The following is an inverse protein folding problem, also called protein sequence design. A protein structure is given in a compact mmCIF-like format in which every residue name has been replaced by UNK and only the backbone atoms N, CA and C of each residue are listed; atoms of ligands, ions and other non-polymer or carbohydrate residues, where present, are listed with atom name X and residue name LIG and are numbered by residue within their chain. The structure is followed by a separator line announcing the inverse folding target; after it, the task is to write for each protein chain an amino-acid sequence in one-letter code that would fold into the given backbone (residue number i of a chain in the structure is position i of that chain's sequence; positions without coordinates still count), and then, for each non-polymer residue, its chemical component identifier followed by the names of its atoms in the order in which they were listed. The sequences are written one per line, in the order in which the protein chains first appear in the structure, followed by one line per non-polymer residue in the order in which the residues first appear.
data_IF_381270556494
#
_entry.id   IF_381270556494
#
_cell.length_a   1.000
_cell.length_b   1.000
_cell.length_c   1.000
_cell.angle_alpha   90.00
_cell.angle_beta   90.00
_cell.angle_gamma   90.00
#
_symmetry.space_group_name_H-M   'P 1'
#
loop_
_entity.id
_entity.type
_entity.pdbx_description
1 polymer ?
#
# COMPACT_ATOMS: atom_id res chain seq x y z
N UNK A 1 -24.30 -0.87 -0.01
CA UNK A 1 -23.91 -1.45 1.15
C UNK A 1 -22.12 -1.12 1.48
N UNK A 2 -22.08 -1.46 2.73
CA UNK A 2 -20.24 -1.01 3.15
C UNK A 2 -19.55 -2.16 3.22
N UNK A 3 -19.13 -2.97 1.71
CA UNK A 3 -18.30 -3.92 1.47
C UNK A 3 -17.02 -3.01 1.86
N UNK A 4 -16.34 -4.43 2.79
CA UNK A 4 -14.78 -3.93 2.88
C UNK A 4 -13.97 -5.05 2.77
N UNK A 5 -12.86 -4.91 1.54
CA UNK A 5 -12.47 -5.79 1.73
C UNK A 5 -10.53 -5.76 2.44
N UNK A 6 -10.18 -7.31 2.74
CA UNK A 6 -9.12 -7.18 3.12
C UNK A 6 -8.00 -8.55 3.02
N UNK A 7 -6.89 -8.24 2.50
CA UNK A 7 -6.16 -9.15 2.17
C UNK A 7 -4.70 -8.82 2.58
N UNK A 8 -3.86 -9.80 2.64
CA UNK A 8 -2.24 -9.83 2.86
C UNK A 8 -1.74 -10.03 1.63
N UNK A 9 -0.44 -9.29 1.60
CA UNK A 9 0.46 -9.56 0.30
C UNK A 9 1.57 -10.06 1.15
N UNK A 10 2.05 -11.29 0.78
CA UNK A 10 2.86 -12.10 0.91
C UNK A 10 3.71 -12.36 -0.01
N UNK A 11 5.01 -12.13 0.07
CA UNK A 11 6.46 -12.52 -0.68
C UNK A 11 6.87 -12.83 -0.20
N UNK A 12 7.74 -14.15 -0.15
CA UNK A 12 8.64 -15.03 -0.36
C UNK A 12 9.87 -13.79 -0.33
N UNK A 13 10.90 -14.57 1.22
CA UNK A 13 12.11 -13.86 1.66
C UNK A 13 12.79 -13.96 0.13
N UNK A 14 13.14 -15.15 -0.01
CA UNK A 14 14.02 -15.26 -1.74
C UNK A 14 13.72 -13.96 -2.68
N UNK A 15 12.37 -13.96 -2.94
CA UNK A 15 11.78 -12.90 -4.01
C UNK A 15 11.74 -11.10 -3.17
N UNK A 16 12.10 -11.03 -2.19
CA UNK A 16 11.82 -9.82 -1.46
C UNK A 16 12.93 -8.48 -1.71
N UNK A 17 12.43 -8.23 -2.96
CA UNK A 17 13.10 -7.07 -3.53
C UNK A 17 12.32 -5.67 -3.29
N UNK A 18 12.61 -4.55 -3.32
CA UNK A 18 12.38 -3.56 -3.35
C UNK A 18 11.58 -3.37 -4.82
N UNK A 19 11.75 -3.54 -5.76
CA UNK A 19 11.41 -3.95 -7.10
C UNK A 19 9.96 -4.43 -7.21
N UNK A 20 10.02 -5.96 -6.27
CA UNK A 20 8.95 -6.83 -6.35
C UNK A 20 7.84 -6.32 -5.40
N UNK A 21 8.29 -5.56 -4.29
CA UNK A 21 7.54 -4.89 -3.11
C UNK A 21 6.46 -3.84 -3.92
N UNK A 22 7.46 -2.93 -4.57
CA UNK A 22 6.76 -1.93 -5.63
C UNK A 22 5.54 -2.65 -6.89
N UNK A 23 6.10 -3.33 -7.76
CA UNK A 23 5.33 -3.69 -8.46
C UNK A 23 3.81 -4.74 -8.04
N UNK A 24 4.27 -5.40 -7.19
CA UNK A 24 2.87 -6.31 -6.37
C UNK A 24 1.71 -5.47 -5.74
N UNK A 25 2.43 -3.92 -4.98
CA UNK A 25 1.94 -3.50 -4.53
C UNK A 25 0.80 -2.59 -5.38
N UNK A 26 1.13 -2.32 -6.28
CA UNK A 26 0.80 -1.30 -7.80
C UNK A 26 -0.17 -2.41 -8.17
N UNK A 27 -0.12 -3.46 -8.40
CA UNK A 27 -0.91 -4.42 -8.95
C UNK A 27 -2.43 -4.23 -7.89
N UNK A 28 -2.41 -4.47 -6.96
CA UNK A 28 -3.02 -4.43 -5.78
C UNK A 28 -4.02 -3.04 -6.02
N UNK A 29 -3.46 -1.96 -6.46
CA UNK A 29 -3.57 -0.87 -5.91
C UNK A 29 -4.71 -0.58 -7.43
N UNK A 30 -4.02 -0.69 -8.85
CA UNK A 30 -4.98 -0.87 -9.51
C UNK A 30 -6.06 -1.80 -9.90
N UNK A 31 -6.15 -3.05 -9.20
CA UNK A 31 -7.28 -4.58 -9.20
C UNK A 31 -8.38 -3.05 -8.16
N UNK A 32 -7.69 -2.56 -7.39
CA UNK A 32 -9.14 -1.97 -5.90
C UNK A 32 -9.57 -1.04 -6.81
N UNK A 33 -8.84 -0.01 -7.85
CA UNK A 33 -9.17 1.00 -8.49
C UNK A 33 -10.55 1.27 -9.12
N UNK A 34 -10.81 0.11 -9.16
CA UNK A 34 -12.27 -0.49 -9.96
C UNK A 34 -13.02 -0.63 -8.82
N UNK A 35 -12.85 -0.73 -7.77
CA UNK A 35 -13.87 -0.88 -6.50
C UNK A 35 -14.24 0.51 -6.15
N UNK A 36 -15.75 0.38 -6.03
CA UNK A 36 -15.72 1.88 -5.62
C UNK A 36 -15.99 2.01 -3.88
N UNK A 37 -14.36 1.87 -3.44
CA UNK A 37 -14.21 2.21 -2.05
C UNK A 37 -13.21 3.39 -1.82
N UNK A 38 -14.17 4.41 -0.90
CA UNK A 38 -13.73 6.08 -0.83
C UNK A 38 -12.58 5.66 -0.08
N UNK A 39 -12.08 4.87 0.58
CA UNK A 39 -10.95 5.14 1.64
C UNK A 39 -10.30 3.63 1.66
N UNK A 40 -8.82 3.64 1.47
CA UNK A 40 -8.12 2.09 1.40
C UNK A 40 -7.22 1.77 2.56
N UNK A 41 -7.04 1.21 3.12
CA UNK A 41 -6.29 0.96 4.62
C UNK A 41 -5.14 -0.29 4.17
N UNK A 42 -3.90 -0.15 4.62
CA UNK A 42 -3.28 -1.04 4.30
C UNK A 42 -2.60 -0.61 6.14
N UNK A 43 -1.88 -1.97 6.79
CA UNK A 43 -1.48 -2.15 8.02
C UNK A 43 -0.03 -2.67 7.47
N UNK A 44 0.95 -2.21 8.25
CA UNK A 44 2.19 -2.36 7.65
C UNK A 44 3.11 -2.94 9.53
N UNK A 45 3.64 -3.45 9.53
CA UNK A 45 4.74 -3.81 10.73
C UNK A 45 5.40 -2.47 10.81
N UNK A 46 6.00 -1.97 11.84
CA UNK A 46 7.17 -1.27 12.24
C UNK A 46 8.23 -1.44 11.91
N UNK A 47 8.53 -2.95 11.91
CA UNK A 47 9.67 -3.06 11.42
C UNK A 47 9.94 -3.34 10.29
N UNK A 48 9.28 -3.58 9.42
CA UNK A 48 9.04 -2.97 8.01
C UNK A 48 9.12 -1.70 7.06
N UNK A 49 10.48 -1.77 7.39
CA UNK A 49 10.68 -0.40 6.83
C UNK A 49 10.51 0.09 5.31
N UNK A 50 10.65 -1.17 4.45
CA UNK A 50 10.98 -0.88 3.26
C UNK A 50 9.36 -1.12 2.76
N UNK A 51 8.47 -1.17 3.13
CA UNK A 51 6.58 -1.27 3.11
C UNK A 51 6.67 0.27 3.62
N UNK A 52 6.95 0.76 4.66
CA UNK A 52 6.32 1.42 5.37
C UNK A 52 7.42 2.89 4.70
N UNK A 53 7.96 2.75 3.84
CA UNK A 53 8.70 3.62 3.22
C UNK A 53 8.11 4.22 1.97
N UNK A 54 7.79 2.79 1.07
CA UNK A 54 7.23 2.27 -0.20
C UNK A 54 5.43 3.55 -0.16
N UNK A 55 4.69 3.11 1.43
CA UNK A 55 3.57 3.37 1.78
C UNK A 55 3.53 5.04 1.87
N UNK A 56 4.42 5.82 2.28
CA UNK A 56 4.48 6.92 2.32
C UNK A 56 4.74 8.06 1.12
N UNK A 57 5.83 7.01 0.52
CA UNK A 57 6.35 7.77 -0.67
C UNK A 57 4.69 7.62 -1.90
N UNK A 58 3.86 6.86 -1.41
CA UNK A 58 2.78 6.81 -2.67
C UNK A 58 1.53 7.22 -1.62
N UNK A 59 1.78 8.41 -0.83
CA UNK A 59 0.75 9.16 -0.57
C UNK A 59 -0.15 8.73 0.39
N UNK A 60 0.13 7.05 1.33
CA UNK A 60 -0.68 6.90 2.43
C UNK A 60 -0.23 7.85 3.91
N UNK A 61 -1.30 7.89 4.05
CA UNK A 61 -1.22 9.18 5.24
C UNK A 61 -1.19 8.01 6.59
N UNK A 62 -0.57 8.37 7.52
CA UNK A 62 -0.61 6.81 9.07
C UNK A 62 -1.77 7.99 10.01
N UNK A 63 -2.38 6.88 10.74
CA UNK A 63 -3.40 7.46 11.53
C UNK A 63 -2.47 7.85 13.10
N UNK A 64 -3.24 8.11 13.25
CA UNK A 64 -2.41 8.89 15.23
C UNK A 64 -3.11 7.92 15.74
N UNK A 65 -3.74 6.95 15.84
CA UNK A 65 -4.01 5.71 16.61
C UNK A 65 -3.53 4.48 16.10
N UNK A 66 -1.73 4.47 15.94
CA UNK A 66 -1.41 2.91 15.67
C UNK A 66 -1.32 2.15 16.61
N UNK A 67 -1.83 0.56 16.18
CA UNK A 67 -1.27 -0.36 17.45
C UNK A 67 0.48 -0.01 17.64
N UNK A 68 0.54 -0.80 18.90
CA UNK A 68 2.44 -0.84 19.79
C UNK A 68 3.51 -1.70 18.07
N UNK A 69 2.85 -2.11 17.40
CA UNK A 69 4.19 -2.83 16.26
C UNK A 69 3.79 -2.83 15.27
N UNK A 70 2.50 -1.83 14.98
CA UNK A 70 1.50 -2.19 13.45
C UNK A 70 1.18 -0.70 13.12
N UNK A 71 1.72 -0.20 11.79
CA UNK A 71 0.85 1.35 11.40
C UNK A 71 -0.18 0.91 10.49
N UNK A 72 -1.44 1.45 11.10
CA UNK A 72 -2.38 1.64 10.23
C UNK A 72 -2.40 2.97 9.41
N UNK A 73 -2.27 2.66 8.14
CA UNK A 73 -1.93 3.85 6.96
C UNK A 73 -3.29 3.54 6.02
N UNK A 74 -3.21 4.99 5.40
CA UNK A 74 -4.93 5.22 4.19
C UNK A 74 -4.60 5.99 3.31
N UNK A 75 -5.33 5.61 2.23
CA UNK A 75 -5.14 6.27 1.11
C UNK A 75 -6.51 6.57 0.46
N UNK A 76 -7.18 7.87 0.01
CA UNK A 76 -8.20 8.35 -0.45
C UNK A 76 -8.00 8.29 -2.08
N UNK A 77 -9.11 7.67 -2.23
CA UNK A 77 -9.81 7.27 -3.98
C UNK A 77 -9.33 8.62 -4.76
N UNK A 78 -9.68 9.94 -4.15
CA UNK A 78 -9.49 10.49 -5.18
C UNK A 78 -7.97 11.01 -5.58
N UNK A 79 -7.03 10.00 -4.35
CA UNK A 79 -5.58 10.27 -4.42
C UNK A 79 -4.78 8.88 -5.50
N UNK A 80 -5.77 8.13 -5.57
CA UNK A 80 -5.32 6.85 -6.31
C UNK A 80 -4.82 7.22 -7.67
N UNK A 81 -5.34 8.02 -8.37
CA UNK A 81 -5.23 7.95 -9.69
C UNK A 81 -3.49 8.98 -9.73
N UNK A 82 -2.85 9.72 -8.68
CA UNK A 82 -1.79 10.47 -8.41
C UNK A 82 -1.06 9.09 -8.19
N UNK A 83 -1.29 8.89 -7.07
CA UNK A 83 -0.22 7.65 -6.83
C UNK A 83 0.06 6.38 -7.98
N UNK A 84 -0.89 5.92 -8.29
CA UNK A 84 -0.70 4.93 -9.68
C UNK A 84 -0.04 5.56 -10.94
N UNK A 85 0.35 6.95 -10.99
CA UNK A 85 1.52 7.47 -11.91
C UNK A 85 2.45 7.76 -11.06
N UNK A 86 2.39 8.04 -10.41
CA UNK A 86 3.87 7.86 -9.53
C UNK A 86 4.52 7.02 -9.28
N UNK A 87 3.89 5.63 -8.86
CA UNK A 87 4.84 4.41 -9.44
C UNK A 87 5.60 4.24 -10.91
N UNK A 88 6.65 4.85 -11.35
CA UNK A 88 7.86 5.15 -11.96
C UNK A 88 8.43 3.60 -11.34
N UNK A 89 8.13 2.30 -12.04
CA UNK A 89 9.55 1.74 -12.13
C UNK A 89 11.19 2.09 -12.75
N UNK A 90 11.79 2.41 -11.35
CA UNK A 90 12.74 2.44 -11.25
C UNK A 90 13.75 0.96 -11.52
N UNK A 91 13.38 0.70 -12.84
CA UNK A 91 14.48 -0.10 -13.03
C UNK A 91 15.48 -0.11 -13.47
N UNK A 92 16.56 -0.79 -12.62
CA UNK A 92 17.89 0.09 -12.16
C UNK A 92 18.49 0.79 -13.10
#
# INVERSE_FOLDING_TARGET
MNESYSGFLLIDVEHRTGAAISLLHKEVLFDIVNCDFHTHFTEISRYNKASLTLSKRNGFSKFEGSYEDMNHCYLLRSLLPKVLKAFKFTGD
#
